data_IF_445493701249
#
_entry.id   IF_445493701249
#
_cell.length_a   1.000
_cell.length_b   1.000
_cell.length_c   1.000
_cell.angle_alpha   90.00
_cell.angle_beta   90.00
_cell.angle_gamma   90.00
#
_symmetry.space_group_name_H-M   'P 1'
#
loop_
_entity.id
_entity.type
_entity.pdbx_description
1 polymer ?
#
# COMPACT_ATOMS: atom_id res chain seq x y z
N UNK A 1 -36.38 11.02 43.58
CA UNK A 1 -36.07 12.56 43.45
C UNK A 1 -35.34 12.01 41.94
N UNK A 2 -35.89 12.48 40.61
CA UNK A 2 -35.58 11.80 39.58
C UNK A 2 -34.35 11.92 38.64
N UNK A 3 -33.41 11.11 38.43
CA UNK A 3 -32.46 11.23 36.98
C UNK A 3 -33.02 10.89 35.59
N UNK A 4 -33.58 11.86 34.70
CA UNK A 4 -34.50 10.99 33.37
C UNK A 4 -32.79 12.01 32.52
N UNK A 5 -31.65 12.65 32.81
CA UNK A 5 -31.02 13.48 31.84
C UNK A 5 -30.07 12.91 31.42
N UNK A 6 -29.98 11.68 31.63
CA UNK A 6 -28.47 11.13 31.06
C UNK A 6 -29.37 10.30 29.65
N UNK A 7 -30.74 9.57 29.20
CA UNK A 7 -30.46 8.65 28.49
C UNK A 7 -31.25 9.67 27.53
N UNK A 8 -31.50 10.79 27.20
CA UNK A 8 -31.66 11.42 26.03
C UNK A 8 -30.42 12.45 25.24
N UNK A 9 -29.24 12.58 26.24
CA UNK A 9 -28.26 12.67 25.41
C UNK A 9 -27.35 11.91 24.76
N UNK A 10 -27.02 10.24 25.11
CA UNK A 10 -26.64 9.33 24.16
C UNK A 10 -27.66 9.14 22.79
N UNK A 11 -28.83 8.64 22.88
CA UNK A 11 -29.41 8.81 21.95
C UNK A 11 -29.29 9.75 20.82
N UNK A 12 -29.50 11.19 20.85
CA UNK A 12 -29.23 12.34 20.34
C UNK A 12 -27.72 12.18 19.56
N UNK A 13 -26.45 11.98 20.28
CA UNK A 13 -25.46 11.74 19.72
C UNK A 13 -25.27 10.59 19.13
N UNK A 14 -25.71 9.41 19.38
CA UNK A 14 -26.18 8.02 18.20
C UNK A 14 -26.64 8.58 16.83
N UNK A 15 -27.65 9.35 16.86
CA UNK A 15 -28.44 9.47 15.64
C UNK A 15 -27.52 10.58 15.20
N UNK A 16 -27.48 11.31 15.48
CA UNK A 16 -25.83 11.92 15.03
C UNK A 16 -25.44 11.91 14.31
N UNK A 17 -24.58 11.12 14.97
CA UNK A 17 -23.08 10.66 14.22
C UNK A 17 -23.60 9.51 12.94
N UNK A 18 -24.91 8.62 13.26
CA UNK A 18 -25.74 7.52 12.32
C UNK A 18 -25.86 8.71 11.12
N UNK A 19 -26.69 9.49 11.38
CA UNK A 19 -27.04 10.69 10.25
C UNK A 19 -26.14 11.26 9.42
N UNK A 20 -24.91 12.00 10.19
CA UNK A 20 -23.60 12.42 9.57
C UNK A 20 -22.68 10.90 8.72
N UNK A 21 -22.96 9.95 9.09
CA UNK A 21 -21.92 8.80 8.67
C UNK A 21 -22.62 8.79 6.92
N UNK A 22 -24.28 8.52 7.09
CA UNK A 22 -25.35 8.75 6.24
C UNK A 22 -24.85 9.66 5.15
N UNK A 23 -25.27 11.07 5.45
CA UNK A 23 -24.71 11.79 4.98
C UNK A 23 -22.96 11.87 4.32
N UNK A 24 -22.34 12.16 4.77
CA UNK A 24 -20.55 11.76 4.73
C UNK A 24 -20.95 10.06 3.42
N UNK A 25 -21.79 9.41 3.30
CA UNK A 25 -21.56 8.22 2.07
C UNK A 25 -22.45 8.85 1.33
N UNK A 26 -23.35 9.52 1.17
CA UNK A 26 -24.03 10.17 0.14
C UNK A 26 -23.32 11.07 0.19
N UNK A 27 -22.83 11.74 0.09
CA UNK A 27 -21.90 12.97 -0.08
C UNK A 27 -20.31 12.77 -0.68
N UNK A 28 -19.95 11.73 -0.52
CA UNK A 28 -18.42 11.57 -1.00
C UNK A 28 -18.24 11.36 -2.52
N UNK A 29 -17.84 12.69 -3.03
CA UNK A 29 -17.94 13.44 -3.76
C UNK A 29 -17.48 12.48 -5.69
N UNK A 30 -18.20 12.16 -6.33
CA UNK A 30 -17.86 11.99 -7.88
C UNK A 30 -17.17 13.10 -8.51
N UNK A 31 -17.36 14.24 -7.66
CA UNK A 31 -17.42 15.75 -8.48
C UNK A 31 -15.55 15.76 -8.52
N UNK A 32 -14.68 15.25 -7.94
CA UNK A 32 -13.51 16.23 -7.68
C UNK A 32 -12.24 16.00 -9.17
N UNK A 33 -12.82 14.76 -9.88
CA UNK A 33 -11.86 14.15 -10.95
C UNK A 33 -12.77 14.82 -12.30
N UNK A 34 -13.34 15.06 -12.50
CA UNK A 34 -14.03 15.57 -14.15
C UNK A 34 -13.76 16.62 -14.94
N UNK A 35 -12.43 17.00 -14.59
CA UNK A 35 -11.94 17.98 -15.70
C UNK A 35 -10.87 17.29 -16.69
N UNK A 36 -11.18 16.90 -18.00
CA UNK A 36 -10.29 16.15 -19.00
C UNK A 36 -9.84 14.16 -19.22
N UNK A 37 -11.49 14.27 -19.31
CA UNK A 37 -11.61 12.52 -19.94
C UNK A 37 -11.79 12.44 -20.78
N UNK A 38 -12.09 13.27 -22.24
CA UNK A 38 -12.43 12.84 -23.35
C UNK A 38 -12.88 11.95 -23.86
N UNK A 39 -11.73 10.47 -24.15
CA UNK A 39 -11.79 9.62 -24.37
C UNK A 39 -11.46 8.25 -23.46
N UNK A 40 -11.96 8.26 -22.12
CA UNK A 40 -11.91 7.09 -21.67
C UNK A 40 -13.43 5.93 -21.81
N UNK A 41 -13.03 4.99 -22.41
CA UNK A 41 -14.07 4.44 -22.44
C UNK A 41 -15.05 3.78 -21.03
N UNK A 42 -16.55 4.19 -21.75
CA UNK A 42 -17.65 3.75 -20.17
C UNK A 42 -17.05 2.57 -19.69
N UNK A 43 -16.90 2.96 -18.29
CA UNK A 43 -16.61 2.34 -17.15
C UNK A 43 -17.89 0.79 -17.11
N UNK A 44 -17.95 -0.06 -16.62
CA UNK A 44 -18.74 -1.52 -17.02
C UNK A 44 -19.49 -1.30 -15.56
N UNK A 45 -20.83 -1.20 -15.40
CA UNK A 45 -21.80 -1.24 -14.53
C UNK A 45 -21.45 -2.60 -13.66
N UNK A 46 -21.18 -2.16 -12.55
CA UNK A 46 -20.75 -3.03 -11.44
C UNK A 46 -21.82 -3.73 -10.82
N UNK A 47 -22.09 -4.92 -10.39
CA UNK A 47 -22.73 -5.42 -9.15
C UNK A 47 -21.91 -4.90 -7.90
N UNK A 48 -22.42 -4.36 -6.95
CA UNK A 48 -22.21 -3.38 -5.79
C UNK A 48 -23.01 -4.02 -4.42
N UNK A 49 -23.74 -4.59 -4.66
CA UNK A 49 -24.75 -5.59 -3.47
C UNK A 49 -24.12 -6.58 -2.98
N UNK A 50 -24.67 -7.25 -1.87
CA UNK A 50 -24.26 -8.23 -1.56
C UNK A 50 -24.60 -9.06 -0.52
N UNK A 51 -25.53 -10.07 -0.20
CA UNK A 51 -25.96 -10.81 0.76
C UNK A 51 -24.69 -11.92 1.58
N UNK A 52 -24.85 -11.54 3.08
CA UNK A 52 -23.90 -12.68 3.93
C UNK A 52 -25.00 -13.75 4.52
N UNK A 53 -24.21 -14.82 4.67
CA UNK A 53 -24.69 -15.45 6.16
C UNK A 53 -23.37 -16.41 6.60
N UNK A 54 -23.45 -16.17 7.70
CA UNK A 54 -21.89 -16.52 8.39
C UNK A 54 -22.61 -17.24 9.65
N UNK A 55 -21.49 -18.28 10.22
CA UNK A 55 -21.35 -18.90 11.30
C UNK A 55 -20.36 -19.32 12.19
N UNK A 56 -19.94 -19.01 13.09
CA UNK A 56 -18.58 -19.21 14.01
C UNK A 56 -18.96 -19.09 15.37
N UNK A 57 -17.15 -18.76 15.68
CA UNK A 57 -17.75 -18.75 17.23
C UNK A 57 -16.62 -17.55 17.98
N UNK A 58 -17.79 -16.87 19.25
CA UNK A 58 -17.18 -15.54 20.14
C UNK A 58 -16.37 -16.43 20.93
N UNK A 59 -15.65 -15.54 21.57
CA UNK A 59 -15.01 -15.91 23.33
C UNK A 59 -14.70 -14.52 23.73
N UNK A 60 -15.31 -14.42 25.13
CA UNK A 60 -15.27 -13.44 26.08
C UNK A 60 -13.67 -13.59 26.60
N UNK A 61 -13.14 -14.58 26.43
CA UNK A 61 -12.02 -15.29 27.84
C UNK A 61 -11.17 -14.18 27.59
N UNK A 62 -10.66 -13.74 28.92
CA UNK A 62 -9.01 -13.26 28.86
C UNK A 62 -7.96 -14.48 28.52
N UNK A 63 -7.37 -13.82 27.68
CA UNK A 63 -6.18 -14.65 27.66
C UNK A 63 -4.52 -14.48 28.15
N UNK A 64 -3.86 -15.19 28.34
CA UNK A 64 -2.42 -14.79 29.56
C UNK A 64 -1.44 -14.33 28.01
N UNK A 65 -1.08 -13.42 27.59
CA UNK A 65 -0.57 -12.97 26.73
C UNK A 65 -1.31 -11.69 25.65
N UNK A 66 -0.74 -11.25 24.80
CA UNK A 66 -1.15 -10.61 23.46
C UNK A 66 -1.75 -11.72 22.42
N UNK A 67 -2.61 -12.57 23.01
CA UNK A 67 -2.76 -13.66 21.94
C UNK A 67 -4.15 -12.74 21.09
N UNK A 68 -4.13 -12.31 19.84
CA UNK A 68 -5.48 -12.03 18.84
C UNK A 68 -6.12 -13.01 18.69
N UNK A 69 -7.08 -13.41 19.98
CA UNK A 69 -7.76 -14.63 19.73
C UNK A 69 -8.40 -14.59 20.82
N UNK A 70 -8.43 -13.77 21.63
CA UNK A 70 -8.78 -13.49 23.28
C UNK A 70 -9.55 -12.06 23.69
N UNK A 71 -10.80 -12.43 24.34
CA UNK A 71 -11.68 -11.43 24.64
C UNK A 71 -10.82 -10.57 26.34
N UNK A 72 -12.10 -9.77 27.11
CA UNK A 72 -11.44 -9.86 27.90
C UNK A 72 -12.99 -9.80 28.94
N UNK A 73 -12.59 -10.26 30.15
CA UNK A 73 -14.32 -10.33 31.01
C UNK A 73 -13.93 -10.38 32.25
N UNK A 74 -14.84 -10.48 33.39
CA UNK A 74 -14.08 -10.35 34.61
C UNK A 74 -14.52 -11.92 34.79
N UNK A 75 -15.33 -12.74 33.87
CA UNK A 75 -15.53 -14.37 34.26
C UNK A 75 -15.53 -14.49 32.59
N UNK A 76 -14.58 -15.32 32.73
CA UNK A 76 -14.08 -16.13 31.37
C UNK A 76 -15.03 -16.62 30.50
N UNK A 77 -15.46 -16.61 29.82
CA UNK A 77 -16.17 -17.97 28.74
C UNK A 77 -15.18 -18.84 28.15
N UNK A 78 -16.30 -20.04 27.83
CA UNK A 78 -15.23 -20.93 26.92
C UNK A 78 -14.87 -20.52 25.67
N UNK A 79 -14.20 -21.40 24.83
CA UNK A 79 -13.25 -20.82 24.25
C UNK A 79 -14.28 -21.01 22.85
N UNK A 80 -15.41 -21.58 23.06
CA UNK A 80 -15.57 -21.64 21.43
C UNK A 80 -17.43 -21.48 22.01
N UNK A 81 -17.76 -20.51 21.57
CA UNK A 81 -19.68 -20.10 21.85
C UNK A 81 -20.00 -20.02 20.61
N UNK A 82 -20.50 -20.26 20.06
CA UNK A 82 -21.54 -20.67 18.61
C UNK A 82 -22.13 -19.05 18.69
N UNK A 83 -21.63 -18.75 17.26
CA UNK A 83 -22.37 -17.49 17.18
C UNK A 83 -22.67 -17.64 15.17
N UNK A 84 -23.95 -17.18 15.16
CA UNK A 84 -24.88 -16.96 13.36
C UNK A 84 -24.85 -15.39 13.38
N UNK A 85 -25.02 -15.32 12.03
CA UNK A 85 -25.99 -13.83 11.74
C UNK A 85 -26.21 -13.90 10.06
N UNK A 86 -26.29 -13.06 10.25
CA UNK A 86 -26.16 -12.46 8.01
C UNK A 86 -26.44 -10.72 8.28
N UNK A 87 -25.65 -10.16 7.13
CA UNK A 87 -25.64 -8.97 6.89
C UNK A 87 -25.68 -8.83 5.20
N UNK A 88 -26.04 -7.20 4.80
CA UNK A 88 -25.79 -6.86 3.84
C UNK A 88 -24.28 -5.92 3.40
N UNK A 89 -24.35 -5.86 2.64
CA UNK A 89 -22.87 -5.09 2.17
C UNK A 89 -23.03 -4.13 0.52
N UNK A 90 -23.13 -2.94 0.53
CA UNK A 90 -22.73 -2.33 -0.41
C UNK A 90 -21.42 -2.13 -0.54
N UNK A 91 -20.84 -2.19 -2.13
CA UNK A 91 -19.37 -1.78 -2.56
C UNK A 91 -19.73 -0.30 -3.21
N UNK A 92 -18.93 0.67 -2.47
CA UNK A 92 -18.60 2.21 -3.49
C UNK A 92 -17.74 2.42 -4.69
N UNK A 93 -16.77 1.34 -4.05
CA UNK A 93 -15.39 1.01 -5.24
C UNK A 93 -15.21 -0.30 -4.85
N UNK A 94 -14.46 -0.54 -5.65
CA UNK A 94 -14.15 -2.03 -5.64
C UNK A 94 -12.58 -2.10 -4.51
N UNK A 95 -12.46 -1.45 -3.88
CA UNK A 95 -11.48 -1.09 -2.57
C UNK A 95 -11.95 -0.72 -1.12
N UNK A 96 -13.58 -0.54 -1.17
CA UNK A 96 -14.53 0.34 0.01
C UNK A 96 -15.66 -0.17 -0.12
N UNK A 97 -16.13 -0.83 1.04
CA UNK A 97 -17.60 -1.14 0.85
C UNK A 97 -17.93 -0.93 2.50
N UNK A 98 -19.66 -0.81 2.60
CA UNK A 98 -19.82 -0.44 3.92
C UNK A 98 -21.06 -1.65 3.92
N UNK A 99 -21.14 -2.11 5.45
CA UNK A 99 -21.96 -3.21 5.61
C UNK A 99 -23.00 -3.19 6.73
N UNK A 100 -24.15 -3.54 7.32
CA UNK A 100 -24.84 -3.74 8.14
C UNK A 100 -24.67 -4.70 8.44
N UNK A 101 -24.45 -5.77 9.56
CA UNK A 101 -24.53 -6.92 10.25
C UNK A 101 -25.15 -7.72 11.32
N UNK A 102 -25.90 -8.05 11.32
CA UNK A 102 -26.53 -8.91 12.60
C UNK A 102 -26.59 -9.85 13.07
N UNK A 103 -26.27 -10.01 14.35
CA UNK A 103 -25.15 -11.29 15.19
C UNK A 103 -25.63 -11.47 16.26
N UNK A 104 -25.79 -13.08 16.56
CA UNK A 104 -26.43 -13.90 17.23
C UNK A 104 -25.56 -14.73 18.09
N UNK A 105 -25.30 -14.69 19.52
CA UNK A 105 -24.26 -15.94 20.36
C UNK A 105 -24.64 -15.83 21.22
N UNK A 106 -24.66 -17.12 21.83
CA UNK A 106 -24.95 -17.50 22.89
C UNK A 106 -23.44 -17.98 23.79
N UNK A 107 -23.11 -16.93 25.21
CA UNK A 107 -21.75 -16.65 25.43
C UNK A 107 -22.02 -17.45 26.63
N UNK A 108 -21.06 -18.01 27.23
CA UNK A 108 -21.15 -19.27 28.49
C UNK A 108 -19.71 -19.37 29.16
N UNK A 109 -19.78 -19.27 30.43
CA UNK A 109 -18.29 -20.01 30.97
C UNK A 109 -17.63 -21.34 30.78
N UNK A 110 -16.92 -21.28 30.84
CA UNK A 110 -16.07 -22.73 30.65
C UNK A 110 -15.96 -23.58 31.41
N UNK A 111 -16.26 -23.74 32.79
CA UNK A 111 -16.59 -24.34 33.95
C UNK A 111 -15.92 -23.56 35.18
N UNK A 112 -16.67 -23.23 36.30
CA UNK A 112 -16.47 -22.00 37.20
C UNK A 112 -18.03 -21.58 37.98
N UNK A 113 -17.93 -21.71 39.00
CA UNK A 113 -18.73 -20.82 39.92
C UNK A 113 -17.56 -19.85 39.79
N UNK A 114 -18.43 -18.20 39.77
CA UNK A 114 -19.62 -18.43 39.39
C UNK A 114 -20.17 -18.79 37.90
N UNK A 115 -21.48 -19.11 37.59
CA UNK A 115 -21.22 -19.33 35.94
C UNK A 115 -22.44 -18.17 35.53
N UNK A 116 -22.56 -18.10 34.34
CA UNK A 116 -23.01 -17.02 33.27
C UNK A 116 -23.71 -17.53 32.44
N UNK A 117 -24.32 -17.27 31.42
CA UNK A 117 -24.93 -17.65 30.63
C UNK A 117 -25.32 -15.98 29.45
N UNK A 118 -25.11 -15.68 29.00
CA UNK A 118 -25.63 -14.37 28.13
C UNK A 118 -26.02 -14.53 26.80
N UNK A 119 -27.63 -14.23 26.18
CA UNK A 119 -27.68 -14.74 24.90
C UNK A 119 -27.13 -13.27 24.35
N UNK A 120 -26.52 -12.59 23.36
CA UNK A 120 -25.67 -11.85 22.64
C UNK A 120 -26.61 -11.52 21.71
N UNK A 121 -27.31 -10.82 21.13
CA UNK A 121 -27.90 -10.16 19.94
C UNK A 121 -27.10 -8.66 19.13
N UNK A 122 -27.00 -8.93 18.16
CA UNK A 122 -26.13 -7.35 17.95
C UNK A 122 -26.17 -7.02 16.27
N UNK A 123 -26.75 -5.69 15.96
CA UNK A 123 -26.82 -4.89 15.05
C UNK A 123 -25.46 -3.97 14.94
N UNK A 124 -24.89 -4.42 13.61
CA UNK A 124 -23.75 -3.19 13.41
C UNK A 124 -23.85 -2.71 12.27
N UNK A 125 -23.39 -1.44 12.39
CA UNK A 125 -22.49 -0.73 10.63
C UNK A 125 -20.87 -1.12 10.75
N UNK A 126 -20.78 -1.79 9.55
CA UNK A 126 -19.04 -1.57 9.16
C UNK A 126 -18.86 -0.82 7.95
N UNK A 127 -17.73 -0.79 7.87
CA UNK A 127 -17.12 -0.06 6.98
C UNK A 127 -15.71 -1.18 6.59
N UNK A 128 -15.32 -1.40 5.60
CA UNK A 128 -14.31 -2.95 4.95
C UNK A 128 -13.58 -2.01 3.85
N UNK A 129 -12.59 -2.31 4.04
CA UNK A 129 -11.24 -1.74 3.00
C UNK A 129 -10.48 -3.20 2.53
N UNK A 130 -10.80 -3.47 1.30
CA UNK A 130 -9.95 -4.41 0.53
C UNK A 130 -8.67 -3.91 0.00
N UNK A 131 -7.87 -4.87 0.68
CA UNK A 131 -6.31 -4.66 0.32
C UNK A 131 -5.76 -4.30 -1.02
N UNK A 132 -5.96 -5.28 -1.65
CA UNK A 132 -5.51 -6.25 -2.86
C UNK A 132 -5.74 -5.00 -3.53
N UNK A 133 -7.63 -4.60 -3.77
CA UNK A 133 -7.82 -3.32 -4.99
C UNK A 133 -7.37 -2.03 -4.41
N UNK A 134 -7.04 -1.92 -2.79
CA UNK A 134 -6.34 -0.20 -3.00
C UNK A 134 -5.16 -0.27 -3.11
N UNK A 135 -4.43 -1.96 -3.30
CA UNK A 135 -2.73 -1.57 -3.48
C UNK A 135 -2.41 -1.84 -5.05
N UNK A 136 -3.62 -2.73 -5.82
CA UNK A 136 -3.72 -2.60 -7.35
C UNK A 136 -2.74 -4.02 -7.18
N UNK A 137 -2.58 -4.64 -5.99
CA UNK A 137 -2.17 -5.98 -6.03
C UNK A 137 -2.76 -7.16 -6.84
N UNK A 138 -4.15 -6.91 -7.08
CA UNK A 138 -4.94 -7.68 -7.71
C UNK A 138 -5.26 -8.60 -8.79
N UNK A 139 -4.07 -7.86 -9.86
CA UNK A 139 -3.39 -8.86 -10.54
C UNK A 139 -2.90 -9.82 -10.88
N UNK A 140 -2.71 -10.65 -9.57
CA UNK A 140 -2.17 -11.87 -9.53
C UNK A 140 -3.46 -13.03 -8.88
N UNK A 141 -3.99 -12.64 -8.59
CA UNK A 141 -5.10 -12.82 -7.37
C UNK A 141 -6.93 -12.65 -7.17
N UNK A 142 -7.34 -12.55 -8.21
CA UNK A 142 -8.66 -12.50 -8.86
C UNK A 142 -9.93 -13.80 -7.94
N UNK A 143 -9.13 -14.59 -7.28
CA UNK A 143 -9.78 -15.74 -6.50
C UNK A 143 -9.48 -15.54 -4.98
N UNK A 144 -8.86 -14.37 -4.38
CA UNK A 144 -8.95 -13.92 -2.72
C UNK A 144 -8.94 -12.62 -2.52
N UNK A 145 -9.80 -12.12 -1.06
CA UNK A 145 -9.88 -10.73 -1.45
C UNK A 145 -9.56 -10.59 -0.12
N UNK A 146 -8.37 -10.20 0.82
CA UNK A 146 -8.26 -9.40 2.28
C UNK A 146 -8.42 -8.11 1.99
N UNK A 147 -9.50 -8.15 3.34
CA UNK A 147 -9.77 -6.18 4.02
C UNK A 147 -9.51 -6.34 5.45
N UNK A 148 -9.75 -5.16 5.84
CA UNK A 148 -9.76 -4.97 7.13
C UNK A 148 -10.95 -4.19 7.41
N UNK A 149 -11.73 -4.13 8.73
CA UNK A 149 -12.98 -3.97 8.61
C UNK A 149 -12.84 -3.04 10.18
N UNK A 150 -14.10 -1.76 10.14
CA UNK A 150 -14.25 -1.19 11.59
C UNK A 150 -15.59 -1.29 11.39
N UNK A 151 -15.93 -1.20 12.73
CA UNK A 151 -17.63 -1.76 12.89
C UNK A 151 -17.89 -1.03 14.49
N UNK A 152 -19.27 -0.16 14.20
CA UNK A 152 -19.86 0.48 15.35
C UNK A 152 -21.21 -0.26 15.38
N UNK A 153 -21.99 -0.02 16.37
CA UNK A 153 -23.21 -1.30 16.98
C UNK A 153 -23.76 -1.18 17.93
N UNK A 154 -25.09 -1.78 18.02
CA UNK A 154 -25.49 -1.84 19.22
C UNK A 154 -25.74 -3.31 19.50
N UNK A 155 -25.95 -3.44 20.70
CA UNK A 155 -26.53 -5.19 21.06
C UNK A 155 -27.31 -5.05 22.11
N UNK A 156 -28.28 -5.82 22.47
CA UNK A 156 -28.93 -6.50 23.57
C UNK A 156 -28.08 -7.73 24.04
N UNK A 157 -28.37 -7.75 25.33
CA UNK A 157 -27.99 -9.34 26.08
C UNK A 157 -29.30 -9.51 27.18
N UNK A 158 -29.38 -10.59 27.18
CA UNK A 158 -30.05 -11.29 28.04
C UNK A 158 -29.15 -12.41 28.86
N UNK A 159 -29.53 -11.99 30.13
CA UNK A 159 -28.24 -12.73 31.68
C UNK A 159 -28.93 -13.70 32.32
N UNK A 160 -28.79 -15.07 32.50
CA UNK A 160 -28.96 -15.65 33.39
C UNK A 160 -27.71 -15.44 34.34
N UNK A 161 -28.51 -14.45 35.90
CA UNK A 161 -27.54 -14.52 37.26
C UNK A 161 -27.49 -16.08 38.14
N UNK A 162 -26.22 -16.09 39.00
CA UNK A 162 -26.47 -16.69 39.89
C UNK A 162 -27.26 -17.44 40.87
N UNK A 163 -28.50 -16.72 40.70
CA UNK A 163 -29.58 -16.76 41.46
C UNK A 163 -30.74 -17.39 40.70
N UNK A 164 -30.45 -17.98 39.32
CA UNK A 164 -31.54 -18.18 38.28
C UNK A 164 -32.28 -17.23 38.01
N UNK A 165 -32.25 -16.23 37.97
CA UNK A 165 -33.18 -15.17 37.86
C UNK A 165 -32.77 -14.60 36.75
N UNK A 166 -33.86 -14.18 35.52
CA UNK A 166 -33.52 -13.15 34.20
C UNK A 166 -33.31 -12.12 34.75
N UNK A 167 -32.15 -11.29 34.79
CA UNK A 167 -32.14 -9.95 34.99
C UNK A 167 -31.97 -9.40 33.30
N UNK A 168 -32.57 -8.59 33.08
CA UNK A 168 -33.19 -7.79 31.72
C UNK A 168 -32.40 -6.89 31.71
N UNK A 169 -32.29 -7.52 30.28
CA UNK A 169 -31.48 -5.92 28.85
C UNK A 169 -31.49 -5.37 28.53
N UNK A 170 -29.73 -5.48 29.24
CA UNK A 170 -28.71 -4.75 29.03
C UNK A 170 -28.13 -4.22 27.27
N UNK A 171 -28.82 -2.94 27.20
CA UNK A 171 -28.45 -2.48 25.64
C UNK A 171 -27.19 -1.60 25.89
N UNK A 172 -26.39 -2.11 24.83
CA UNK A 172 -25.21 -1.44 24.98
C UNK A 172 -24.87 -0.99 23.41
N UNK A 173 -23.49 -0.18 23.35
CA UNK A 173 -22.91 0.12 22.07
C UNK A 173 -21.79 -0.45 22.32
N UNK A 174 -21.21 -0.41 21.30
CA UNK A 174 -20.27 -1.30 21.01
C UNK A 174 -19.51 -0.78 19.75
N UNK A 175 -18.04 -0.87 20.02
CA UNK A 175 -17.46 -0.69 18.43
C UNK A 175 -16.43 -1.97 18.28
N UNK A 176 -15.93 -1.79 17.11
CA UNK A 176 -15.13 -3.25 16.91
C UNK A 176 -14.15 -2.62 15.57
N UNK A 177 -13.16 -4.03 15.54
CA UNK A 177 -11.86 -3.90 14.17
C UNK A 177 -11.74 -5.59 14.18
N UNK A 178 -12.10 -5.64 12.92
CA UNK A 178 -12.14 -7.45 12.25
C UNK A 178 -11.00 -7.19 10.93
N UNK A 179 -10.39 -8.47 10.80
CA UNK A 179 -9.87 -9.03 9.61
C UNK A 179 -10.40 -10.09 8.79
N UNK A 180 -10.12 -9.75 7.84
CA UNK A 180 -11.13 -10.83 7.28
C UNK A 180 -10.54 -11.31 5.42
N UNK A 181 -11.32 -12.16 4.89
CA UNK A 181 -10.53 -12.94 3.33
C UNK A 181 -12.16 -13.01 2.92
N UNK A 182 -12.31 -12.66 1.75
CA UNK A 182 -13.09 -13.46 1.01
C UNK A 182 -12.50 -14.56 0.07
N UNK A 183 -12.97 -15.60 -0.47
CA UNK A 183 -12.51 -16.41 -1.44
C UNK A 183 -13.67 -16.63 -2.39
N UNK A 184 -13.46 -16.59 -3.53
CA UNK A 184 -14.46 -16.53 -4.92
C UNK A 184 -14.60 -17.97 -4.95
N UNK A 185 -15.60 -18.50 -5.06
CA UNK A 185 -16.14 -19.66 -5.13
C UNK A 185 -16.95 -19.79 -6.38
N UNK A 186 -17.52 -18.42 -7.36
CA UNK A 186 -17.92 -18.41 -8.89
C UNK A 186 -18.42 -16.34 -8.54
N UNK A 187 -18.91 -16.51 -10.31
CA UNK A 187 -19.78 -15.28 -9.73
C UNK A 187 -20.73 -14.27 -9.32
N UNK A 188 -21.22 -15.30 -8.56
CA UNK A 188 -22.26 -14.91 -7.93
C UNK A 188 -22.24 -15.62 -5.97
N UNK A 189 -21.21 -15.96 -5.92
CA UNK A 189 -20.78 -16.84 -4.46
C UNK A 189 -19.57 -16.59 -4.06
N UNK A 190 -19.28 -16.07 -3.18
CA UNK A 190 -17.89 -16.14 -2.36
C UNK A 190 -18.02 -16.71 -0.84
N UNK A 191 -16.69 -17.58 -0.46
CA UNK A 191 -16.43 -18.18 0.97
C UNK A 191 -16.18 -16.63 1.56
N UNK A 192 -16.51 -16.60 2.84
CA UNK A 192 -16.22 -15.34 4.05
C UNK A 192 -15.54 -16.48 4.88
N UNK A 193 -13.80 -15.66 5.49
CA UNK A 193 -13.35 -16.12 6.74
C UNK A 193 -12.99 -14.26 7.52
N UNK A 194 -13.42 -14.25 8.54
CA UNK A 194 -13.64 -13.31 9.25
C UNK A 194 -13.13 -13.63 10.57
N UNK A 195 -12.48 -12.70 11.12
CA UNK A 195 -11.89 -12.38 12.42
C UNK A 195 -12.70 -11.04 13.15
N UNK A 196 -13.15 -10.91 14.00
CA UNK A 196 -13.83 -9.80 14.66
C UNK A 196 -13.25 -9.62 16.12
N UNK A 197 -13.07 -8.45 16.75
CA UNK A 197 -12.87 -7.60 17.91
C UNK A 197 -13.97 -6.81 18.29
N UNK A 198 -15.04 -7.09 19.17
CA UNK A 198 -15.72 -5.82 19.63
C UNK A 198 -15.28 -5.51 21.24
N UNK A 199 -15.24 -4.36 21.21
CA UNK A 199 -14.90 -3.65 22.82
C UNK A 199 -16.68 -2.91 22.94
N UNK A 200 -16.87 -3.40 24.25
CA UNK A 200 -17.98 -2.68 24.74
C UNK A 200 -17.54 -1.36 25.24
N UNK A 201 -18.88 -0.59 25.50
CA UNK A 201 -18.93 0.85 25.96
C UNK A 201 -18.64 0.80 27.75
N UNK A 202 -18.03 1.73 28.34
CA UNK A 202 -18.10 2.36 29.45
C UNK A 202 -19.50 1.59 30.58
N UNK A 203 -18.93 0.21 31.58
CA UNK A 203 -19.96 0.16 32.34
C UNK A 203 -21.30 -1.09 31.94
N UNK A 204 -20.89 -1.60 30.59
CA UNK A 204 -21.80 -2.29 30.11
C UNK A 204 -20.20 -4.01 30.23
N UNK A 205 -21.01 -4.97 31.09
CA UNK A 205 -19.67 -6.40 30.90
C UNK A 205 -20.42 -7.52 30.44
N UNK A 206 -19.88 -8.26 29.59
CA UNK A 206 -20.92 -9.23 28.48
C UNK A 206 -21.24 -10.06 29.85
N UNK A 207 -20.01 -10.38 31.15
CA UNK A 207 -20.15 -11.70 31.89
C UNK A 207 -21.15 -11.94 32.77
N UNK A 208 -21.63 -10.34 33.09
CA UNK A 208 -22.39 -10.46 34.71
C UNK A 208 -21.49 -9.41 35.39
N UNK A 209 -20.28 -8.90 35.43
CA UNK A 209 -19.54 -9.42 36.57
C UNK A 209 -18.57 -7.25 36.37
N UNK A 210 -18.93 -6.38 37.54
CA UNK A 210 -18.76 -4.99 37.38
C UNK A 210 -16.87 -5.07 37.82
N UNK A 211 -16.29 -6.16 37.86
CA UNK A 211 -15.05 -5.84 38.54
C UNK A 211 -14.15 -7.17 38.24
N UNK A 212 -13.57 -6.36 37.03
CA UNK A 212 -12.09 -7.25 36.71
C UNK A 212 -10.73 -6.55 37.81
N UNK A 213 -10.53 -7.44 38.92
CA UNK A 213 -9.65 -6.92 39.26
C UNK A 213 -9.78 -5.56 40.08
N UNK A 214 -10.69 -5.02 40.76
CA UNK A 214 -10.58 -3.87 41.31
C UNK A 214 -10.40 -2.79 39.74
N UNK A 215 -10.38 -2.81 38.79
CA UNK A 215 -10.45 -2.05 37.54
C UNK A 215 -11.52 -1.95 36.67
N UNK A 216 -12.11 -0.87 36.74
CA UNK A 216 -13.50 -0.84 35.53
C UNK A 216 -12.69 -1.02 34.19
N UNK A 217 -12.38 -2.28 33.84
CA UNK A 217 -12.27 -2.19 32.38
C UNK A 217 -13.50 -2.36 31.82
N UNK A 218 -13.07 -2.08 30.18
CA UNK A 218 -14.02 -2.52 29.09
C UNK A 218 -14.21 -4.09 28.66
N UNK A 219 -15.30 -4.52 28.73
CA UNK A 219 -15.55 -5.90 28.49
C UNK A 219 -15.21 -6.20 27.18
N UNK A 220 -14.21 -7.17 26.57
CA UNK A 220 -13.91 -7.21 24.88
C UNK A 220 -14.24 -9.04 24.58
N UNK A 221 -15.08 -8.88 23.52
CA UNK A 221 -15.11 -10.62 23.07
C UNK A 221 -14.58 -10.57 21.60
N UNK A 222 -13.79 -11.44 21.34
CA UNK A 222 -12.99 -11.79 20.10
C UNK A 222 -13.72 -13.05 18.91
N UNK A 223 -13.78 -13.04 18.23
CA UNK A 223 -14.45 -14.18 17.22
C UNK A 223 -14.04 -14.27 15.90
N UNK A 224 -14.35 -15.90 15.52
CA UNK A 224 -14.22 -16.28 14.26
C UNK A 224 -15.23 -16.19 13.53
N UNK A 225 -15.69 -15.83 12.43
CA UNK A 225 -16.71 -16.55 11.69
C UNK A 225 -16.76 -16.88 10.06
N UNK A 226 -16.91 -17.86 9.75
CA UNK A 226 -17.29 -18.14 8.29
C UNK A 226 -18.48 -18.39 7.66
N UNK A 227 -18.32 -18.07 6.37
CA UNK A 227 -20.09 -17.65 5.92
C UNK A 227 -19.80 -17.98 4.09
N UNK A 228 -21.20 -17.74 3.82
CA UNK A 228 -21.19 -17.44 2.22
C UNK A 228 -21.60 -15.80 1.84
N UNK A 229 -21.35 -15.37 0.87
CA UNK A 229 -21.44 -14.50 0.26
C UNK A 229 -22.24 -14.43 -1.23
N UNK A 230 -23.58 -14.01 -1.31
CA UNK A 230 -24.66 -14.15 -2.27
C UNK A 230 -23.67 -12.53 -3.28
N UNK A 231 -23.71 -12.34 -3.90
CA UNK A 231 -23.37 -11.41 -5.33
C UNK A 231 -24.43 -10.57 -6.04
N UNK A 232 -25.13 -9.85 -5.46
CA UNK A 232 -26.57 -9.76 -5.81
C UNK A 232 -26.54 -8.84 -7.50
N UNK A 233 -27.18 -9.10 -7.97
CA UNK A 233 -27.33 -8.54 -9.66
C UNK A 233 -26.69 -9.55 -10.76
N UNK A 234 -27.08 -8.76 -11.93
CA UNK A 234 -26.65 -9.79 -13.46
C UNK A 234 -25.36 -10.46 -12.85
N UNK A 235 -25.43 -11.79 -13.03
CA UNK A 235 -23.83 -13.00 -13.39
C UNK A 235 -23.33 -12.17 -14.73
N UNK A 236 -23.34 -11.20 -15.39
CA UNK A 236 -23.19 -10.78 -16.65
C UNK A 236 -22.14 -9.67 -16.60
N UNK A 237 -22.09 -9.25 -15.05
CA UNK A 237 -22.05 -7.98 -14.68
C UNK A 237 -20.63 -8.50 -13.63
N UNK A 238 -19.61 -8.02 -13.70
CA UNK A 238 -18.38 -8.14 -12.53
C UNK A 238 -18.97 -7.91 -11.32
N UNK A 239 -19.09 -8.04 -9.87
CA UNK A 239 -18.81 -8.09 -8.64
C UNK A 239 -17.71 -6.90 -8.40
N UNK A 240 -18.27 -5.59 -8.03
CA UNK A 240 -16.99 -4.48 -7.92
C UNK A 240 -16.46 -4.57 -6.81
N UNK A 241 -15.95 -5.72 -5.88
CA UNK A 241 -15.02 -6.38 -5.23
C UNK A 241 -13.61 -7.08 -6.49
N UNK A 242 -13.79 -7.73 -7.09
CA UNK A 242 -13.43 -8.55 -7.73
C UNK A 242 -13.12 -7.37 -9.42
N UNK A 243 -13.78 -6.87 -9.41
CA UNK A 243 -13.45 -5.48 -10.68
C UNK A 243 -11.99 -4.95 -10.31
N UNK A 244 -10.99 -5.16 -11.61
CA UNK A 244 -9.82 -4.28 -11.29
C UNK A 244 -10.16 -3.12 -12.29
N UNK A 245 -9.82 -1.89 -11.58
CA UNK A 245 -10.32 -0.74 -12.03
C UNK A 245 -9.53 -0.17 -13.66
N UNK A 246 -8.59 -0.94 -13.71
CA UNK A 246 -6.93 -1.23 -14.19
C UNK A 246 -6.71 -1.89 -15.83
N UNK A 247 -7.73 -1.23 -16.70
CA UNK A 247 -7.36 -1.60 -18.17
C UNK A 247 -5.96 -0.33 -18.82
N UNK A 248 -6.18 0.83 -17.74
CA UNK A 248 -5.19 1.52 -18.21
C UNK A 248 -3.47 1.59 -17.76
N UNK A 249 -3.28 0.28 -17.06
CA UNK A 249 -2.11 0.25 -16.50
C UNK A 249 -1.59 -1.31 -17.64
N UNK A 250 -2.89 -1.87 -18.16
CA UNK A 250 -2.33 -3.26 -19.32
C UNK A 250 -1.98 -2.05 -20.48
N UNK A 251 -2.52 -1.35 -21.07
CA UNK A 251 -2.47 -0.52 -22.32
C UNK A 251 -0.92 0.20 -21.95
N UNK A 252 -0.59 0.89 -20.86
CA UNK A 252 0.61 1.12 -20.30
C UNK A 252 1.34 0.10 -19.85
N UNK A 253 1.08 -1.18 -19.28
CA UNK A 253 2.14 -2.09 -19.55
C UNK A 253 2.64 -2.49 -20.71
N UNK A 254 1.45 -2.57 -22.22
CA UNK A 254 2.08 -3.03 -23.02
C UNK A 254 2.30 -1.77 -24.12
N UNK A 255 2.55 -0.79 -23.63
CA UNK A 255 3.29 0.52 -24.17
C UNK A 255 4.67 0.25 -23.65
N UNK A 256 5.09 0.27 -22.14
CA UNK A 256 6.18 -0.06 -22.02
C UNK A 256 7.06 -1.15 -22.31
N UNK A 257 6.38 -2.18 -22.18
CA UNK A 257 6.94 -3.88 -23.24
C UNK A 257 7.22 -3.65 -24.54
N UNK A 258 6.16 -2.24 -25.46
CA UNK A 258 6.49 -2.43 -26.83
C UNK A 258 7.60 -1.49 -26.69
N UNK A 259 7.61 -0.23 -25.69
CA UNK A 259 8.92 0.39 -26.07
C UNK A 259 10.21 -0.47 -24.83
N UNK A 260 10.30 -1.41 -24.70
CA UNK A 260 11.29 -2.53 -23.86
C UNK A 260 11.43 -3.22 -25.43
N UNK A 261 10.94 -4.02 -25.87
CA UNK A 261 11.14 -4.90 -26.56
C UNK A 261 11.81 -4.51 -28.27
N UNK A 262 11.26 -2.75 -28.36
CA UNK A 262 11.56 -2.16 -29.67
C UNK A 262 13.12 -1.60 -28.85
N UNK A 263 13.40 -1.43 -27.59
CA UNK A 263 14.70 -0.73 -27.35
C UNK A 263 15.53 -2.25 -27.41
N UNK A 264 15.31 -3.41 -27.05
CA UNK A 264 15.92 -4.48 -27.19
C UNK A 264 16.01 -4.67 -28.64
N UNK A 265 15.43 -4.49 -29.61
CA UNK A 265 15.83 -4.63 -30.79
C UNK A 265 17.18 -3.95 -31.66
N UNK A 266 17.19 -2.57 -30.92
CA UNK A 266 17.95 -1.81 -31.17
C UNK A 266 18.89 -1.97 -30.41
N UNK A 267 19.32 -2.49 -29.23
CA UNK A 267 20.28 -2.73 -28.85
C UNK A 267 21.29 -3.57 -29.31
N UNK A 268 20.44 -4.90 -30.17
CA UNK A 268 20.61 -5.74 -30.87
C UNK A 268 21.62 -5.37 -32.20
N UNK A 269 20.71 -4.63 -32.91
CA UNK A 269 21.56 -3.50 -34.04
C UNK A 269 22.67 -3.01 -33.85
N UNK A 270 22.98 -2.44 -32.44
CA UNK A 270 23.83 -1.50 -32.03
C UNK A 270 25.28 -2.59 -31.50
N UNK A 271 24.83 -3.67 -31.20
CA UNK A 271 25.75 -5.00 -31.35
C UNK A 271 26.25 -5.23 -32.37
N UNK A 272 25.42 -5.58 -33.23
CA UNK A 272 25.70 -6.38 -34.70
C UNK A 272 26.21 -5.40 -35.18
N UNK A 273 26.36 -4.04 -35.16
CA UNK A 273 27.54 -2.66 -35.55
C UNK A 273 28.50 -2.72 -35.22
N UNK A 274 28.70 -2.82 -34.01
CA UNK A 274 30.05 -3.10 -33.30
C UNK A 274 30.59 -3.98 -33.53
N UNK A 275 29.90 -5.30 -33.66
CA UNK A 275 30.76 -6.72 -34.36
C UNK A 275 31.17 -6.40 -35.36
N UNK A 276 30.86 -5.81 -36.65
CA UNK A 276 31.01 -5.36 -37.90
C UNK A 276 32.28 -4.15 -37.93
N UNK A 277 32.71 -3.59 -36.94
CA UNK A 277 33.20 -2.50 -36.80
C UNK A 277 34.68 -2.92 -36.51
N UNK A 278 34.29 -4.20 -35.48
CA UNK A 278 35.76 -4.82 -34.76
C UNK A 278 35.98 -5.22 -36.00
N UNK A 279 35.44 -6.58 -36.83
CA UNK A 279 35.90 -7.14 -37.94
C UNK A 279 36.72 -6.11 -38.98
N UNK A 280 36.23 -4.86 -39.07
CA UNK A 280 36.97 -4.39 -40.13
C UNK A 280 38.23 -3.68 -39.68
N UNK A 281 37.84 -3.20 -38.28
CA UNK A 281 39.33 -2.59 -37.54
C UNK A 281 40.53 -4.10 -37.87
N UNK A 282 39.79 -4.83 -37.20
CA UNK A 282 40.78 -6.45 -37.31
C UNK A 282 41.64 -6.86 -38.71
N UNK A 283 40.81 -6.37 -40.18
CA UNK A 283 41.14 -6.36 -41.03
C UNK A 283 42.06 -5.64 -41.46
N UNK A 284 41.68 -4.02 -41.42
CA UNK A 284 42.80 -2.89 -41.33
C UNK A 284 43.84 -3.03 -41.11
N UNK A 285 44.43 -3.70 -39.76
CA UNK A 285 45.58 -3.66 -38.80
C UNK A 285 46.41 -4.64 -39.19
N UNK A 286 45.77 -5.87 -40.08
CA UNK A 286 46.30 -6.85 -40.73
C UNK A 286 47.00 -6.04 -42.16
N UNK A 287 46.20 -5.25 -42.90
CA UNK A 287 46.82 -4.65 -44.12
C UNK A 287 47.53 -3.57 -43.57
N UNK A 288 47.55 -2.64 -42.82
CA UNK A 288 48.79 -2.18 -41.87
C UNK A 288 50.22 -2.72 -41.72
N UNK A 289 49.54 -4.00 -41.27
CA UNK A 289 51.15 -5.31 -40.94
C UNK A 289 51.59 -5.65 -42.02
N UNK A 290 50.78 -6.07 -42.73
CA UNK A 290 51.51 -6.81 -44.02
C UNK A 290 51.81 -5.50 -44.95
N UNK A 291 51.64 -3.65 -45.00
CA UNK A 291 52.11 -2.73 -46.03
C UNK A 291 53.25 -2.12 -44.78
N UNK A 292 53.35 -2.14 -43.66
CA UNK A 292 54.39 -1.86 -43.10
C UNK A 292 55.88 -2.75 -43.06
N UNK A 293 55.68 -4.19 -43.10
CA UNK A 293 56.65 -4.65 -43.83
C UNK A 293 57.34 -4.78 -44.84
N UNK A 294 56.46 -3.64 -46.27
CA UNK A 294 57.52 -3.98 -47.20
C UNK A 294 57.50 -2.43 -46.70
N UNK A 295 58.05 -1.86 -46.34
CA UNK A 295 59.21 -0.45 -46.19
C UNK A 295 58.08 1.22 -46.76
N UNK A 296 56.74 0.73 -46.63
CA UNK A 296 56.26 1.96 -47.17
C UNK A 296 55.38 2.90 -46.57
N UNK A 297 56.92 3.73 -45.57
CA UNK A 297 56.26 4.77 -44.84
C UNK A 297 55.15 5.77 -45.17
N UNK A 298 55.10 6.38 -46.49
CA UNK A 298 54.14 6.98 -46.77
C UNK A 298 52.64 6.47 -46.88
N UNK A 299 52.90 5.10 -47.50
CA UNK A 299 51.30 4.97 -47.37
C UNK A 299 50.78 4.48 -46.28
N UNK A 300 51.94 4.09 -45.37
CA UNK A 300 50.68 3.48 -43.77
C UNK A 300 50.65 4.70 -43.23
N UNK A 301 51.13 6.55 -43.69
CA UNK A 301 51.13 7.55 -42.90
C UNK A 301 49.87 7.99 -43.68
N UNK A 302 49.08 8.15 -45.01
CA UNK A 302 47.66 8.14 -45.51
C UNK A 302 46.63 7.72 -44.93
N UNK A 303 47.44 5.89 -44.68
CA UNK A 303 46.47 5.18 -43.89
C UNK A 303 45.81 5.49 -42.24
N UNK A 304 46.91 6.00 -41.70
CA UNK A 304 46.43 6.61 -40.72
C UNK A 304 45.92 7.83 -40.62
N UNK A 305 46.24 8.55 -41.54
CA UNK A 305 45.25 9.91 -41.95
C UNK A 305 43.51 9.96 -41.87
N UNK A 306 43.53 8.79 -42.78
CA UNK A 306 42.24 8.18 -42.41
C UNK A 306 41.45 7.29 -41.74
N UNK A 307 42.01 6.93 -41.19
CA UNK A 307 41.80 6.19 -39.91
C UNK A 307 41.40 7.67 -38.62
N UNK A 308 42.30 8.18 -38.31
CA UNK A 308 42.10 9.34 -37.49
C UNK A 308 41.03 10.24 -38.41
N UNK A 309 40.36 10.74 -39.49
CA UNK A 309 39.67 10.85 -39.87
C UNK A 309 37.99 10.55 -39.84
N UNK A 310 38.62 8.81 -39.68
CA UNK A 310 37.02 8.02 -39.68
C UNK A 310 36.41 7.77 -37.41
N UNK A 311 38.02 7.79 -37.25
CA UNK A 311 37.76 7.93 -35.45
C UNK A 311 37.16 9.25 -35.47
N UNK A 312 37.20 10.13 -35.63
CA UNK A 312 36.57 11.30 -35.37
C UNK A 312 35.29 11.42 -36.43
N UNK A 313 34.69 10.99 -37.04
CA UNK A 313 33.62 10.69 -37.65
C UNK A 313 32.90 10.07 -36.87
N UNK A 314 33.38 8.51 -36.11
CA UNK A 314 32.51 7.89 -35.27
C UNK A 314 32.74 8.61 -33.95
N UNK A 315 33.38 9.37 -33.54
CA UNK A 315 33.25 10.04 -32.30
C UNK A 315 32.30 10.65 -32.29
N UNK A 316 31.63 11.69 -33.45
CA UNK A 316 30.61 12.49 -33.41
C UNK A 316 29.37 12.21 -33.30
N UNK A 317 29.33 11.05 -34.28
CA UNK A 317 28.07 9.70 -34.56
C UNK A 317 28.02 9.12 -32.92
N UNK A 318 28.87 8.92 -32.21
CA UNK A 318 28.91 8.37 -30.69
C UNK A 318 28.03 9.70 -29.47
N UNK A 319 28.61 11.17 -29.91
CA UNK A 319 28.19 12.11 -29.28
C UNK A 319 26.64 12.41 -29.96
N UNK A 320 26.44 12.44 -30.65
CA UNK A 320 25.33 12.32 -31.85
C UNK A 320 24.34 11.64 -31.49
N UNK A 321 24.32 10.48 -30.86
CA UNK A 321 23.88 9.21 -29.91
C UNK A 321 23.19 9.61 -28.87
N UNK A 322 24.52 9.99 -28.29
CA UNK A 322 23.95 10.05 -26.78
C UNK A 322 23.26 11.37 -26.99
N UNK A 323 23.38 12.58 -27.14
CA UNK A 323 22.64 13.77 -27.07
C UNK A 323 21.49 13.40 -27.29
N UNK A 324 21.04 11.97 -28.61
CA UNK A 324 19.31 11.51 -28.88
C UNK A 324 18.85 10.43 -27.74
N UNK A 325 19.81 9.88 -27.01
CA UNK A 325 19.57 9.05 -25.74
C UNK A 325 19.20 10.13 -24.53
N UNK A 326 20.05 11.57 -24.40
CA UNK A 326 19.65 12.37 -23.54
C UNK A 326 18.29 13.39 -23.79
N UNK A 327 18.05 13.33 -25.49
CA UNK A 327 16.79 14.01 -25.50
C UNK A 327 15.35 12.89 -24.95
N UNK A 328 15.84 11.46 -25.47
CA UNK A 328 14.76 10.87 -25.07
C UNK A 328 14.33 10.68 -23.91
N UNK A 329 15.29 10.60 -23.18
CA UNK A 329 15.36 10.40 -21.26
C UNK A 329 14.85 12.14 -20.50
N UNK A 330 14.70 13.11 -21.10
CA UNK A 330 14.21 14.25 -21.08
C UNK A 330 12.77 14.23 -20.92
N UNK A 331 12.80 13.83 -22.60
CA UNK A 331 11.09 13.43 -22.82
C UNK A 331 10.45 12.55 -21.87
N UNK A 332 11.00 11.52 -21.28
CA UNK A 332 10.50 10.46 -20.59
C UNK A 332 10.44 10.64 -18.68
N UNK A 333 10.69 12.17 -18.27
CA UNK A 333 11.52 12.52 -17.54
C UNK A 333 12.47 11.87 -16.92
N UNK A 334 13.26 10.81 -17.16
CA UNK A 334 14.17 9.88 -16.26
C UNK A 334 16.04 10.43 -16.79
N UNK A 335 16.43 11.27 -16.25
CA UNK A 335 17.75 11.81 -15.88
C UNK A 335 18.40 10.90 -14.65
N UNK A 336 18.53 9.69 -15.49
CA UNK A 336 19.76 8.58 -14.65
C UNK A 336 21.13 8.95 -15.07
N UNK A 337 22.15 10.07 -14.28
CA UNK A 337 23.45 10.28 -14.17
C UNK A 337 23.97 9.06 -13.10
N UNK A 338 24.34 8.03 -13.74
CA UNK A 338 25.55 7.54 -13.11
C UNK A 338 26.78 8.53 -13.07
N UNK A 339 26.56 9.94 -12.28
CA UNK A 339 27.91 10.36 -12.30
C UNK A 339 29.11 9.98 -11.84
N UNK A 340 30.15 9.55 -12.25
CA UNK A 340 31.55 9.11 -11.43
C UNK A 340 31.46 10.66 -10.40
N UNK A 341 31.07 9.67 -9.14
CA UNK A 341 30.85 10.60 -8.07
C UNK A 341 32.72 10.94 -7.52
N UNK A 342 32.96 12.28 -7.40
CA UNK A 342 34.23 12.74 -6.93
C UNK A 342 34.30 12.23 -5.18
N UNK A 343 35.66 11.97 -4.81
CA UNK A 343 35.90 11.63 -3.67
C UNK A 343 35.47 12.38 -2.76
N UNK A 344 34.99 12.63 -1.67
CA UNK A 344 34.20 13.22 -0.93
C UNK A 344 33.32 13.09 0.49
N UNK A 345 32.73 13.64 1.04
CA UNK A 345 31.45 13.56 2.21
C UNK A 345 30.22 13.87 1.16
N UNK A 346 29.30 12.72 0.81
CA UNK A 346 27.59 12.89 0.64
C UNK A 346 26.50 12.96 1.41
N UNK A 347 25.53 13.61 1.60
CA UNK A 347 24.02 12.97 2.54
C UNK A 347 23.52 12.41 1.91
N UNK A 348 23.36 11.23 2.34
CA UNK A 348 21.79 10.50 1.96
C UNK A 348 20.85 10.79 2.48
N UNK A 349 19.70 11.17 1.92
CA UNK A 349 18.65 12.03 2.39
C UNK A 349 17.53 10.81 2.50
N UNK A 350 16.87 9.75 1.55
CA UNK A 350 15.68 9.47 1.02
C UNK A 350 16.25 8.45 0.16
N UNK A 351 15.56 6.86 0.51
CA UNK A 351 15.43 5.66 -0.54
C UNK A 351 13.96 5.59 -0.97
N UNK A 352 13.68 5.80 -2.08
CA UNK A 352 12.33 5.28 -2.59
C UNK A 352 12.34 4.43 -3.96
N UNK A 353 11.30 2.93 -4.06
CA UNK A 353 10.71 2.33 -5.00
C UNK A 353 10.51 3.21 -6.44
N UNK A 354 10.82 4.74 -6.42
CA UNK A 354 9.98 5.17 -7.57
C UNK A 354 10.35 6.80 -7.70
N UNK A 355 10.83 7.05 -8.44
CA UNK A 355 11.75 8.26 -9.07
C UNK A 355 10.86 9.33 -9.00
N UNK A 356 9.62 9.17 -8.83
CA UNK A 356 8.73 10.42 -8.47
C UNK A 356 8.79 11.22 -7.60
N UNK A 357 9.19 10.14 -6.13
CA UNK A 357 9.31 10.08 -5.03
C UNK A 357 10.32 11.16 -4.73
N UNK A 358 11.42 10.20 -5.42
CA UNK A 358 12.76 11.03 -5.16
C UNK A 358 13.36 12.14 -5.68
N UNK A 359 12.68 12.18 -6.78
CA UNK A 359 12.72 13.92 -7.58
C UNK A 359 11.86 14.71 -6.65
N UNK A 360 10.88 14.24 -5.65
CA UNK A 360 10.32 15.25 -4.67
C UNK A 360 11.22 15.23 -3.31
N UNK A 361 11.66 14.51 -3.42
CA UNK A 361 12.26 14.63 -1.76
C UNK A 361 13.62 15.46 -2.32
N UNK A 362 14.25 15.40 -3.37
CA UNK A 362 15.40 16.02 -4.09
C UNK A 362 14.69 17.96 -3.62
N UNK A 363 13.65 18.09 -4.20
CA UNK A 363 13.06 19.59 -4.45
C UNK A 363 12.76 20.04 -2.83
N UNK A 364 12.14 18.50 -2.25
CA UNK A 364 12.05 19.46 -0.59
C UNK A 364 13.38 19.54 0.15
N UNK A 365 14.29 18.60 0.05
CA UNK A 365 16.15 18.75 0.90
C UNK A 365 16.22 20.19 -0.19
N UNK A 366 16.27 20.43 -1.43
CA UNK A 366 16.67 22.26 -2.15
C UNK A 366 15.82 22.90 -1.33
N UNK A 367 14.95 23.12 -1.14
CA UNK A 367 14.12 24.30 -0.79
C UNK A 367 14.31 24.31 0.85
N UNK A 368 14.25 22.85 1.50
CA UNK A 368 14.20 23.51 2.92
C UNK A 368 15.71 23.87 3.35
N UNK A 369 16.95 23.71 2.47
CA UNK A 369 18.21 23.79 2.49
C UNK A 369 18.32 25.37 2.07
N UNK A 370 18.18 26.06 1.19
CA UNK A 370 17.80 27.46 0.61
C UNK A 370 16.93 28.25 1.75
N UNK A 371 15.88 27.53 2.80
CA UNK A 371 14.99 28.29 3.82
C UNK A 371 15.97 28.51 4.85
N UNK A 372 16.86 27.70 5.32
CA UNK A 372 18.26 27.65 6.10
C UNK A 372 19.29 28.78 5.74
N UNK A 373 19.14 29.21 4.69
CA UNK A 373 20.85 29.91 4.51
C UNK A 373 21.79 29.39 3.68
N UNK A 374 21.46 28.36 3.19
CA UNK A 374 22.52 27.04 2.89
C UNK A 374 22.75 27.59 1.12
N UNK A 375 23.85 27.89 0.99
CA UNK A 375 24.03 28.56 -0.49
C UNK A 375 23.95 27.57 -1.57
N UNK A 376 22.50 26.96 -1.69
CA UNK A 376 22.58 25.55 -2.60
C UNK A 376 23.23 25.93 -4.01
N UNK A 377 23.66 26.07 -4.42
CA UNK A 377 24.27 26.44 -5.91
C UNK A 377 25.85 25.69 -5.82
N UNK A 378 26.16 25.72 -4.34
CA UNK A 378 27.45 25.04 -4.05
C UNK A 378 27.57 23.59 -3.78
N UNK A 379 25.96 23.16 -3.93
CA UNK A 379 26.09 21.60 -3.48
C UNK A 379 25.73 21.28 -4.30
N UNK A 380 26.11 19.91 -5.09
CA UNK A 380 25.38 19.01 -5.96
C UNK A 380 24.91 17.96 -5.47
N UNK A 381 23.35 17.81 -6.39
CA UNK A 381 22.72 16.78 -6.25
C UNK A 381 22.78 15.68 -7.29
N UNK A 382 22.43 14.35 -6.32
CA UNK A 382 22.56 13.38 -7.31
C UNK A 382 21.21 13.03 -7.26
N UNK A 383 20.51 11.58 -8.05
CA UNK A 383 19.76 11.02 -7.92
C UNK A 383 19.99 9.91 -8.39
N UNK A 384 20.40 8.42 -7.52
CA UNK A 384 21.35 6.92 -7.82
C UNK A 384 20.34 6.07 -7.50
N UNK A 385 20.23 4.89 -8.44
CA UNK A 385 19.80 3.54 -8.17
C UNK A 385 21.21 2.44 -7.13
N UNK A 386 20.59 2.27 -6.29
CA UNK A 386 21.09 1.48 -5.31
C UNK A 386 20.60 -0.07 -6.13
N UNK A 387 21.86 -1.15 -6.07
CA UNK A 387 21.28 -2.58 -6.46
C UNK A 387 20.30 -2.54 -6.02
N UNK A 388 19.92 -2.82 -4.87
CA UNK A 388 18.63 -3.09 -4.51
C UNK A 388 17.45 -2.77 -5.44
N UNK A 389 17.64 -1.67 -6.67
CA UNK A 389 16.67 -1.48 -7.27
C UNK A 389 15.99 0.11 -6.56
N UNK A 390 16.22 0.57 -5.49
CA UNK A 390 15.65 1.90 -4.69
C UNK A 390 16.68 2.71 -5.18
N UNK A 391 15.88 4.42 -5.38
CA UNK A 391 16.70 4.96 -5.98
C UNK A 391 16.62 6.22 -4.18
N UNK A 392 17.71 6.91 -4.46
CA UNK A 392 18.32 7.47 -3.39
C UNK A 392 18.71 9.01 -3.96
N UNK A 393 18.44 9.96 -2.92
CA UNK A 393 19.16 11.30 -3.49
C UNK A 393 20.53 11.77 -2.27
N UNK A 394 21.55 12.05 -3.06
CA UNK A 394 22.76 12.34 -2.70
C UNK A 394 23.03 14.20 -2.68
N UNK A 395 23.35 14.37 -1.73
CA UNK A 395 24.17 16.04 -1.58
C UNK A 395 25.60 15.87 -1.80
N UNK A 396 26.35 16.15 -2.67
CA UNK A 396 27.99 16.74 -2.13
C UNK A 396 28.32 17.53 -3.19
N UNK A 397 29.45 17.52 -3.82
CA UNK A 397 31.04 16.40 -3.42
C UNK A 397 30.84 17.65 -1.92
N UNK A 398 31.48 17.48 -0.50
CA UNK A 398 31.40 18.07 0.23
C UNK A 398 33.21 17.66 0.94
N UNK A 399 33.81 18.42 0.64
CA UNK A 399 35.42 18.10 0.83
C UNK A 399 35.62 17.96 2.53
N UNK A 400 34.53 18.56 3.26
CA UNK A 400 34.86 18.14 4.70
C UNK A 400 34.16 17.76 5.62
N UNK A 401 34.18 16.92 6.54
CA UNK A 401 33.47 16.34 7.40
C UNK A 401 32.78 17.47 7.98
N UNK A 402 33.44 18.22 8.33
CA UNK A 402 32.44 19.43 9.46
C UNK A 402 31.39 20.13 8.33
N UNK A 403 31.99 20.89 7.31
CA UNK A 403 30.65 20.87 6.23
C UNK A 403 29.54 20.00 5.96
N UNK A 404 29.80 18.17 6.05
CA UNK A 404 28.44 17.89 5.95
C UNK A 404 28.15 17.68 7.03
N UNK A 405 28.81 17.74 8.35
CA UNK A 405 28.02 17.42 9.58
C UNK A 405 26.47 18.94 9.46
N UNK A 406 27.44 19.85 8.97
CA UNK A 406 26.11 21.03 9.00
C UNK A 406 24.95 21.08 8.21
N UNK A 407 25.66 20.51 6.74
CA UNK A 407 24.76 20.49 5.85
C UNK A 407 23.59 19.16 6.43
N UNK A 408 23.92 18.05 6.95
CA UNK A 408 23.16 17.17 7.46
C UNK A 408 21.90 17.36 8.49
N UNK A 409 22.51 18.38 9.27
CA UNK A 409 21.66 19.14 10.63
C UNK A 409 20.72 19.50 10.11
N UNK A 410 21.03 20.64 8.60
CA UNK A 410 20.13 21.17 7.88
C UNK A 410 18.86 19.66 7.39
N UNK A 411 19.08 19.12 6.67
CA UNK A 411 18.84 17.72 6.26
C UNK A 411 17.94 17.05 7.05
N UNK A 412 18.65 16.60 8.55
CA UNK A 412 17.75 15.55 9.44
C UNK A 412 16.12 16.25 9.58
N UNK A 413 16.39 17.99 10.18
CA UNK A 413 14.78 18.40 10.14
C UNK A 413 13.83 18.38 8.54
N UNK A 414 14.22 17.56 7.80
CA UNK A 414 13.20 16.91 7.06
C UNK A 414 12.81 15.72 6.87
N UNK A 415 14.18 15.32 6.76
CA UNK A 415 14.06 13.68 6.64
C UNK A 415 15.11 13.15 7.69
N UNK A 416 14.38 12.17 9.01
CA UNK A 416 15.13 11.89 10.40
C UNK A 416 16.04 10.75 9.45
N UNK A 417 15.96 10.23 8.46
CA UNK A 417 16.95 9.07 8.16
C UNK A 417 17.69 9.36 7.63
N UNK A 418 18.01 10.58 7.29
CA UNK A 418 19.77 11.05 6.27
C UNK A 418 20.86 10.56 6.82
N UNK A 419 22.09 10.56 6.46
CA UNK A 419 23.22 10.51 7.44
C UNK A 419 24.25 10.54 5.83
N UNK A 420 25.33 10.78 6.24
CA UNK A 420 26.57 10.75 5.88
C UNK A 420 27.36 9.47 5.10
N UNK A 421 27.65 9.34 3.93
CA UNK A 421 28.77 8.62 3.38
C UNK A 421 30.01 9.23 2.18
N UNK A 422 30.81 8.27 3.11
CA UNK A 422 32.26 8.57 2.32
C UNK A 422 32.36 8.00 1.14
N UNK A 423 32.64 8.67 0.14
CA UNK A 423 32.87 8.30 -1.31
C UNK A 423 34.79 7.92 -1.05
N UNK A 424 35.19 7.13 -1.13
CA UNK A 424 36.82 6.79 -1.25
C UNK A 424 36.94 6.41 -2.82
N UNK A 425 38.13 7.07 -3.98
CA UNK A 425 38.32 6.70 -4.81
C UNK A 425 39.55 5.52 -4.50
N UNK A 426 38.88 4.23 -5.02
CA UNK A 426 39.72 3.25 -4.95
C UNK A 426 41.02 3.48 -5.66
N UNK A 427 41.76 3.30 -5.32
CA UNK A 427 43.55 3.34 -5.74
C UNK A 427 44.21 2.25 -6.48
#
# INVERSE_FOLDING_TARGET
MNLPMVNRFSRKMTTAVLVFFLAALIGAPEAVLSQDRENVPPRPELRKWSLQVYGGSFTARTGTGFTPFSGSTGVNSGWVNPAFGAGIEYMFNPSLAANVRYVYTMIENDDGLPSYENTYQSVSFGLSLYLLSLTNLDKGHSWFSPYVSLNIGYGQSEWTNLEGRPDRDATHGHYGFGLGTRIRLGSALDLSLDYMYHQFNQGYHVDGYNIINGIRDNDRVAGFMAGLVFNMGSSRRPHARWYSPVPATQEWRRSVDSAISGREDDWDRILADLDRQDARLAQLNREMQDKASQGDLEQARRTIEVLEAQLNDMGSQFDSDIQRIDRIHEAAGIAHLTPTLEPGFYIQTYAAWSTRFTHRALEMTRDGLIRRGYETDRLSFFVYQLPNGLYTVQIGDISSLDQANDVLTGVLDIFDDAFIHQHVTER
#
